data_IF_749385965737
#
_entry.id   IF_749385965737
#
_cell.length_a   1.000
_cell.length_b   1.000
_cell.length_c   1.000
_cell.angle_alpha   90.00
_cell.angle_beta   90.00
_cell.angle_gamma   90.00
#
_symmetry.space_group_name_H-M   'P 1'
#
loop_
_entity.id
_entity.type
_entity.pdbx_description
1 polymer ?
#
# COMPACT_ATOMS: atom_id res chain seq x y z
N UNK A 1 -18.85 23.48 10.36
CA UNK A 1 -18.67 21.77 10.63
C UNK A 1 -17.02 21.63 10.10
N UNK A 2 -15.99 20.90 10.91
CA UNK A 2 -14.96 20.46 10.33
C UNK A 2 -14.91 19.49 8.98
N UNK A 3 -14.32 20.07 7.94
CA UNK A 3 -14.35 19.14 6.81
C UNK A 3 -13.62 17.55 7.12
N UNK A 4 -13.87 16.89 6.78
CA UNK A 4 -13.71 15.59 7.08
C UNK A 4 -11.90 15.09 6.75
N UNK A 5 -11.57 15.87 5.44
CA UNK A 5 -9.88 15.60 5.01
C UNK A 5 -9.95 17.18 5.28
N UNK A 6 -9.02 17.95 6.11
CA UNK A 6 -8.76 19.37 5.92
C UNK A 6 -7.11 19.19 5.94
N UNK A 7 -6.28 20.50 6.26
CA UNK A 7 -5.39 20.14 6.73
C UNK A 7 -4.83 19.73 8.26
N UNK A 8 -5.65 20.28 9.08
CA UNK A 8 -5.66 19.41 10.63
C UNK A 8 -6.31 18.10 10.59
N UNK A 9 -6.22 17.05 9.22
CA UNK A 9 -6.53 15.69 9.65
C UNK A 9 -5.94 14.68 10.49
N UNK A 10 -6.27 14.35 11.31
CA UNK A 10 -5.96 13.56 12.50
C UNK A 10 -5.01 14.57 13.97
N UNK A 11 -4.84 15.95 13.39
CA UNK A 11 -4.41 16.32 14.25
C UNK A 11 -5.58 17.09 15.40
N UNK A 12 -5.71 16.44 16.16
CA UNK A 12 -6.71 16.97 17.53
C UNK A 12 -6.26 17.99 18.46
N UNK A 13 -5.51 18.15 18.53
CA UNK A 13 -4.98 19.20 19.84
C UNK A 13 -4.25 20.05 19.23
N UNK A 14 -4.38 21.49 19.95
CA UNK A 14 -3.31 22.47 19.45
C UNK A 14 -2.24 22.57 19.32
N UNK A 15 -1.67 21.67 20.49
CA UNK A 15 -0.01 20.61 20.21
C UNK A 15 0.22 19.73 18.87
N UNK A 16 -0.68 19.42 18.67
CA UNK A 16 -0.52 18.60 17.56
C UNK A 16 -0.34 19.18 16.34
N UNK A 17 -0.84 20.03 16.02
CA UNK A 17 -1.16 21.51 15.30
C UNK A 17 0.03 21.92 14.93
N UNK A 18 0.19 22.53 16.21
CA UNK A 18 1.78 23.32 16.06
C UNK A 18 3.15 22.21 15.88
N UNK A 19 3.40 21.14 16.15
CA UNK A 19 4.36 20.95 16.15
C UNK A 19 4.04 20.06 14.24
N UNK A 20 2.96 19.61 14.32
CA UNK A 20 3.27 19.48 12.36
C UNK A 20 3.40 20.46 11.84
N UNK A 21 2.33 21.48 11.72
CA UNK A 21 2.48 22.82 11.00
C UNK A 21 4.07 23.42 11.40
N UNK A 22 4.61 23.39 12.23
CA UNK A 22 5.87 24.32 12.58
C UNK A 22 7.02 23.53 12.32
N UNK A 23 6.68 22.23 12.28
CA UNK A 23 8.10 21.43 12.67
C UNK A 23 8.17 20.46 11.22
N UNK A 24 7.09 19.54 11.77
CA UNK A 24 7.23 18.20 10.96
C UNK A 24 7.15 18.25 9.59
N UNK A 25 5.68 19.33 9.04
CA UNK A 25 5.66 18.99 7.86
C UNK A 25 6.53 19.81 6.89
N UNK A 26 8.05 20.45 7.30
CA UNK A 26 9.00 21.00 7.02
C UNK A 26 9.94 20.10 6.49
N UNK A 27 10.21 18.96 7.32
CA UNK A 27 11.02 17.87 7.74
C UNK A 27 11.00 17.04 6.64
N UNK A 28 12.11 16.77 5.82
CA UNK A 28 12.17 16.12 5.17
C UNK A 28 11.33 14.07 5.23
N UNK A 29 11.12 13.79 4.26
CA UNK A 29 10.51 12.18 4.71
C UNK A 29 12.09 11.49 4.30
N UNK A 30 11.74 10.72 5.71
CA UNK A 30 12.76 9.44 5.06
C UNK A 30 12.17 8.21 5.43
N UNK A 31 11.50 7.53 4.38
CA UNK A 31 11.03 6.57 4.36
C UNK A 31 12.26 4.79 4.22
N UNK A 32 12.12 4.41 5.04
CA UNK A 32 12.87 2.83 5.03
C UNK A 32 12.41 2.05 5.28
N UNK A 33 11.20 2.07 5.11
CA UNK A 33 10.20 0.49 5.38
C UNK A 33 9.96 0.17 3.99
N UNK A 34 10.25 -1.04 3.76
CA UNK A 34 9.88 -1.97 2.59
C UNK A 34 9.78 -3.04 3.01
N UNK A 35 9.46 -3.52 1.90
CA UNK A 35 9.04 -5.19 1.95
C UNK A 35 9.83 -6.28 1.26
N UNK A 36 10.94 -5.33 0.12
CA UNK A 36 11.65 -6.11 0.08
C UNK A 36 12.90 -6.94 0.56
N UNK A 37 13.40 -7.99 0.58
CA UNK A 37 14.21 -8.61 1.62
C UNK A 37 15.62 -8.25 1.50
N UNK A 38 16.17 -8.01 2.82
CA UNK A 38 17.94 -7.08 2.89
C UNK A 38 18.31 -8.28 2.30
N UNK A 39 18.77 -9.49 2.11
CA UNK A 39 19.17 -10.29 1.50
C UNK A 39 19.41 -10.20 -0.19
N UNK A 40 17.90 -9.85 -0.61
CA UNK A 40 17.86 -9.30 -1.84
C UNK A 40 18.58 -8.48 -2.65
N UNK A 41 18.31 -7.20 -2.03
CA UNK A 41 19.23 -6.32 -2.20
C UNK A 41 20.61 -6.19 -1.96
N UNK A 42 21.31 -7.47 -0.61
CA UNK A 42 22.98 -7.44 -0.59
C UNK A 42 23.43 -8.57 -1.41
N UNK A 43 22.79 -9.18 -2.15
CA UNK A 43 23.22 -10.13 -3.15
C UNK A 43 22.58 -9.29 -4.38
N UNK A 44 22.41 -8.17 -4.83
CA UNK A 44 22.05 -7.56 -6.23
C UNK A 44 21.15 -8.61 -6.89
N UNK A 45 19.85 -8.62 -6.35
CA UNK A 45 19.16 -9.73 -6.87
C UNK A 45 18.64 -9.11 -8.13
N UNK A 46 18.19 -10.36 -9.71
CA UNK A 46 17.96 -9.74 -10.72
C UNK A 46 16.08 -10.43 -10.72
N UNK A 47 15.06 -9.36 -9.97
CA UNK A 47 14.07 -9.74 -10.30
C UNK A 47 13.42 -10.23 -11.69
N UNK A 48 12.61 -11.37 -11.83
CA UNK A 48 12.50 -11.52 -13.07
C UNK A 48 11.06 -11.00 -14.06
N UNK A 49 10.57 -10.48 -13.16
CA UNK A 49 8.65 -9.56 -13.41
C UNK A 49 8.46 -8.49 -12.25
N UNK A 50 8.15 -7.11 -12.84
CA UNK A 50 7.07 -6.31 -11.45
C UNK A 50 6.13 -7.24 -10.23
N UNK A 51 6.12 -8.46 -10.96
CA UNK A 51 4.76 -9.48 -10.46
C UNK A 51 6.11 -10.17 -8.68
N UNK A 52 6.74 -10.31 -9.57
CA UNK A 52 7.92 -11.31 -8.40
C UNK A 52 8.81 -9.74 -7.10
N UNK A 53 8.37 -8.77 -7.61
CA UNK A 53 9.28 -7.70 -6.95
C UNK A 53 7.84 -6.99 -6.02
N UNK A 54 6.72 -7.09 -6.44
CA UNK A 54 5.42 -6.24 -5.77
C UNK A 54 5.05 -6.96 -4.95
N UNK A 55 4.63 -8.99 -5.46
CA UNK A 55 3.65 -9.58 -4.78
C UNK A 55 4.54 -10.62 -4.36
N UNK A 56 5.89 -11.15 -4.63
CA UNK A 56 6.88 -12.00 -4.68
C UNK A 56 6.94 -12.41 -3.17
N UNK A 57 6.68 -11.23 -2.07
CA UNK A 57 6.73 -11.31 -0.66
C UNK A 57 5.92 -10.68 -0.13
N UNK A 58 4.55 -10.10 -0.48
CA UNK A 58 3.97 -8.98 0.23
C UNK A 58 2.73 -9.63 0.50
N UNK A 59 2.78 -9.73 1.93
CA UNK A 59 1.57 -10.55 2.12
C UNK A 59 0.36 -9.18 2.36
N UNK A 60 0.69 -8.03 2.53
CA UNK A 60 -0.15 -6.97 2.67
C UNK A 60 -1.25 -6.74 1.37
N UNK A 61 -0.30 -6.65 0.07
CA UNK A 61 -1.24 -7.06 -1.13
C UNK A 61 -1.41 -7.95 -1.62
N UNK A 62 -1.03 -9.37 -1.01
CA UNK A 62 -2.41 -10.93 -1.04
C UNK A 62 -3.28 -10.44 -0.24
N UNK A 63 -3.60 -9.62 0.25
CA UNK A 63 -4.70 -9.63 1.30
C UNK A 63 -5.30 -8.83 0.89
N UNK A 64 -5.23 -7.79 0.23
CA UNK A 64 -5.95 -6.77 -0.08
C UNK A 64 -6.66 -7.50 -1.70
N UNK A 65 -6.01 -8.46 -2.50
CA UNK A 65 -6.46 -9.43 -3.73
C UNK A 65 -7.33 -9.94 -2.96
N UNK A 66 -7.63 -10.77 -2.15
CA UNK A 66 -8.12 -12.22 -1.22
C UNK A 66 -9.51 -11.26 -0.73
N UNK A 67 -9.18 -10.06 -0.23
CA UNK A 67 -10.36 -9.40 -0.09
C UNK A 67 -10.84 -8.93 -1.05
N UNK A 68 -10.76 -8.67 -2.24
CA UNK A 68 -11.45 -8.30 -3.66
C UNK A 68 -12.16 -9.53 -3.83
N UNK A 69 -12.01 -10.52 -3.77
CA UNK A 69 -12.82 -12.06 -3.95
C UNK A 69 -11.39 -12.73 -4.96
N UNK A 70 -10.50 -12.56 -5.05
CA UNK A 70 -9.51 -13.04 -5.94
C UNK A 70 -9.51 -14.49 -5.60
N UNK A 71 -9.28 -15.87 -6.29
CA UNK A 71 -9.28 -17.36 -5.90
C UNK A 71 -7.61 -17.15 -5.39
N UNK A 72 -7.30 -17.73 -4.23
CA UNK A 72 -5.89 -18.16 -4.00
C UNK A 72 -4.87 -18.20 -4.79
N UNK A 73 -5.56 -19.39 -6.13
CA UNK A 73 -4.90 -19.78 -7.44
C UNK A 73 -3.74 -18.97 -7.93
N UNK A 74 -4.73 -17.23 -7.80
CA UNK A 74 -4.32 -16.30 -8.39
C UNK A 74 -3.34 -15.22 -7.60
N UNK A 75 -3.26 -15.52 -6.34
CA UNK A 75 -3.00 -14.89 -5.57
C UNK A 75 -1.22 -15.26 -5.45
N UNK A 76 -1.14 -16.44 -4.82
CA UNK A 76 0.14 -17.08 -4.28
C UNK A 76 0.48 -18.17 -5.25
N UNK A 77 -0.89 -18.62 -5.70
CA UNK A 77 -0.68 -20.46 -6.64
C UNK A 77 0.18 -20.77 -7.19
N UNK A 78 0.71 -21.55 -7.93
CA UNK A 78 1.52 -22.03 -9.02
C UNK A 78 1.86 -22.01 -9.86
N UNK A 79 0.23 -22.48 -10.39
CA UNK A 79 -0.18 -22.71 -11.98
C UNK A 79 -0.67 -21.55 -12.63
N UNK A 80 -0.88 -20.10 -11.48
CA UNK A 80 -1.00 -18.64 -12.33
C UNK A 80 0.13 -18.15 -13.00
N UNK A 81 0.21 -17.22 -14.05
CA UNK A 81 1.21 -16.71 -14.47
C UNK A 81 1.36 -15.65 -13.66
N UNK A 82 2.83 -14.92 -13.75
CA UNK A 82 2.85 -13.60 -13.13
C UNK A 82 2.11 -12.34 -13.64
N UNK A 83 1.66 -12.60 -14.74
CA UNK A 83 0.84 -11.72 -15.68
C UNK A 83 -0.71 -11.61 -15.21
N UNK A 84 -0.84 -12.75 -15.07
CA UNK A 84 -2.27 -13.13 -13.93
C UNK A 84 -2.33 -12.62 -13.03
N UNK A 85 -1.73 -12.90 -12.16
CA UNK A 85 -1.41 -12.27 -10.39
C UNK A 85 -1.06 -10.85 -10.98
N UNK A 86 -0.40 -10.36 -11.43
CA UNK A 86 -0.71 -9.01 -11.72
C UNK A 86 -1.72 -8.27 -11.94
N UNK A 87 -2.33 -8.18 -12.96
CA UNK A 87 -3.51 -8.16 -13.17
C UNK A 87 -4.96 -8.38 -12.33
N UNK A 88 -4.84 -9.24 -11.63
CA UNK A 88 -5.75 -9.09 -9.93
C UNK A 88 -5.58 -8.15 -9.20
N UNK A 89 -3.85 -7.69 -8.88
CA UNK A 89 -3.65 -6.79 -8.39
C UNK A 89 -4.08 -5.20 -8.64
N UNK A 90 -4.06 -5.29 -10.34
CA UNK A 90 -3.81 -3.86 -10.94
C UNK A 90 -5.63 -3.98 -10.98
N UNK A 91 -6.85 -4.40 -10.76
CA UNK A 91 -7.94 -4.47 -10.56
C UNK A 91 -8.44 -3.60 -9.36
N UNK A 92 -7.72 -4.57 -8.07
CA UNK A 92 -7.68 -3.90 -6.72
C UNK A 92 -7.72 -3.15 -6.77
N UNK A 93 -6.21 -2.26 -7.44
CA UNK A 93 -5.47 -0.39 -7.29
C UNK A 93 -7.00 -0.02 -8.05
N UNK A 94 -7.46 0.14 -9.30
CA UNK A 94 -8.44 0.53 -10.11
C UNK A 94 -9.73 0.82 -9.27
N UNK A 95 -10.37 -0.62 -8.22
CA UNK A 95 -11.26 -0.19 -8.08
C UNK A 95 -11.12 0.75 -6.33
N UNK A 96 -10.19 0.96 -5.96
CA UNK A 96 -9.74 1.72 -4.90
C UNK A 96 -9.46 3.39 -5.52
N UNK A 97 -8.95 3.37 -6.90
CA UNK A 97 -8.74 4.60 -7.13
C UNK A 97 -10.27 5.22 -7.89
N UNK A 98 -11.47 4.49 -7.95
CA UNK A 98 -12.50 4.82 -8.40
C UNK A 98 -13.59 4.92 -7.71
N UNK A 99 -13.36 4.60 -6.30
CA UNK A 99 -13.88 4.80 -5.29
C UNK A 99 -14.52 6.24 -4.91
N UNK A 100 -15.29 6.91 -4.99
CA UNK A 100 -15.55 8.30 -4.18
C UNK A 100 -14.41 7.95 -2.96
N UNK A 101 -14.02 9.48 -2.16
CA UNK A 101 -13.03 8.56 -1.30
C UNK A 101 -13.91 8.14 0.32
N UNK A 102 -13.71 6.41 0.53
CA UNK A 102 -13.87 5.69 1.23
C UNK A 102 -13.83 6.30 2.63
N UNK A 103 -14.92 6.77 3.76
CA UNK A 103 -14.61 6.95 4.97
C UNK A 103 -13.27 6.51 5.43
N UNK A 104 -12.09 7.02 5.65
CA UNK A 104 -11.17 6.04 6.45
C UNK A 104 -11.83 4.87 7.57
N UNK A 105 -13.22 5.11 8.18
CA UNK A 105 -13.61 4.15 8.57
C UNK A 105 -14.14 2.94 7.99
N UNK A 106 -14.29 2.66 6.96
CA UNK A 106 -14.06 0.98 5.99
C UNK A 106 -12.95 0.63 5.75
N UNK A 107 -12.09 0.69 6.39
CA UNK A 107 -10.68 0.25 6.04
C UNK A 107 -10.17 -0.71 7.55
N UNK A 108 -10.55 -0.35 8.46
CA UNK A 108 -10.08 -0.47 9.84
C UNK A 108 -11.11 -1.37 10.69
#
# INVERSE_FOLDING_TARGET
MKQFMDKDFLLETDTAKHLFHDYAAKMPIIDYHCHISPQEIAEDHHFRSITEVWLGGDHYKWRIIRANGTPEEKVTGETSTDLEKFVEYAKVLYSFYRQPPLSLESIW
#
